data_IF_916261277707
#
_entry.id   IF_916261277707
#
_cell.length_a   1.000
_cell.length_b   1.000
_cell.length_c   1.000
_cell.angle_alpha   90.00
_cell.angle_beta   90.00
_cell.angle_gamma   90.00
#
_symmetry.space_group_name_H-M   'P 1'
#
loop_
_entity.id
_entity.type
_entity.pdbx_description
1 polymer ?
#
# COMPACT_ATOMS: atom_id res chain seq x y z
N UNK A 1 76.22 74.52 6.87
CA UNK A 1 75.84 74.94 8.56
C UNK A 1 74.28 75.50 8.00
N UNK A 2 73.35 74.88 7.80
CA UNK A 2 71.56 75.64 8.32
C UNK A 2 70.52 74.71 8.30
N UNK A 3 70.49 74.21 9.67
CA UNK A 3 69.42 73.32 9.86
C UNK A 3 68.15 73.99 10.18
N UNK A 4 66.73 73.30 8.99
CA UNK A 4 65.85 73.36 9.15
C UNK A 4 65.07 72.11 9.61
N UNK A 5 64.55 72.20 10.52
CA UNK A 5 63.12 71.30 11.15
C UNK A 5 61.99 71.55 10.58
N UNK A 6 61.60 70.24 9.89
CA UNK A 6 59.64 70.10 10.05
C UNK A 6 59.61 68.66 9.55
N UNK A 7 59.03 67.78 10.13
CA UNK A 7 57.43 67.51 10.88
C UNK A 7 57.27 66.83 9.12
N UNK A 8 57.31 65.21 9.61
CA UNK A 8 56.94 64.18 8.94
C UNK A 8 55.25 64.40 9.23
N UNK A 9 54.21 64.67 8.10
CA UNK A 9 53.22 64.25 8.39
C UNK A 9 52.58 63.15 7.58
N UNK A 10 52.27 62.42 8.15
CA UNK A 10 51.25 61.04 7.91
C UNK A 10 50.34 61.34 7.47
N UNK A 11 49.69 61.40 6.00
CA UNK A 11 48.51 61.20 6.37
C UNK A 11 47.82 59.85 5.81
N UNK A 12 47.14 59.88 7.25
CA UNK A 12 46.33 59.07 7.27
C UNK A 12 45.00 59.54 6.80
N UNK A 13 45.01 58.90 5.24
CA UNK A 13 43.73 59.60 4.30
C UNK A 13 42.98 57.82 4.76
N UNK A 14 42.06 58.27 5.65
CA UNK A 14 41.10 57.48 5.89
C UNK A 14 40.22 57.33 4.96
N UNK A 15 39.93 55.93 3.99
CA UNK A 15 39.25 55.61 2.70
C UNK A 15 37.71 55.32 3.16
N UNK A 16 37.07 56.38 3.75
CA UNK A 16 35.47 56.35 3.86
C UNK A 16 34.93 57.25 2.30
N UNK A 17 34.62 56.05 1.73
CA UNK A 17 34.13 56.44 0.26
C UNK A 17 33.75 55.46 -0.87
N UNK A 18 34.42 54.03 -0.49
CA UNK A 18 34.11 53.27 -1.54
C UNK A 18 32.82 52.24 -1.31
N UNK A 19 32.43 51.53 0.04
CA UNK A 19 31.86 50.76 0.65
C UNK A 19 30.50 50.34 -0.08
N UNK A 20 30.14 51.75 -0.41
CA UNK A 20 28.35 51.72 -0.28
C UNK A 20 28.93 51.42 -2.49
N UNK A 21 29.79 52.14 -2.95
CA UNK A 21 29.62 51.42 -4.45
C UNK A 21 30.02 49.81 -4.58
N UNK A 22 30.62 49.39 -3.81
CA UNK A 22 30.68 47.83 -3.82
C UNK A 22 28.95 46.91 -3.48
N UNK A 23 28.75 47.38 -1.97
CA UNK A 23 27.35 46.84 -1.85
C UNK A 23 26.39 47.01 -2.85
N UNK A 24 26.29 48.30 -3.60
CA UNK A 24 25.65 48.63 -5.05
C UNK A 24 25.55 47.39 -5.86
N UNK A 25 26.85 47.13 -6.22
CA UNK A 25 27.41 46.38 -7.52
C UNK A 25 27.10 44.94 -6.94
N UNK A 26 27.18 44.31 -5.76
CA UNK A 26 26.92 43.30 -5.58
C UNK A 26 25.52 42.86 -5.29
N UNK A 27 24.67 44.07 -5.20
CA UNK A 27 23.21 43.68 -5.37
C UNK A 27 22.68 43.51 -6.44
N UNK A 28 23.39 44.47 -7.65
CA UNK A 28 23.08 44.12 -8.98
C UNK A 28 23.33 42.99 -9.66
N UNK A 29 24.55 42.24 -9.13
CA UNK A 29 25.15 41.31 -9.65
C UNK A 29 24.22 40.07 -8.85
N UNK A 30 23.72 39.92 -7.86
CA UNK A 30 22.81 39.11 -7.27
C UNK A 30 21.20 39.59 -7.91
N UNK A 31 21.10 40.45 -8.34
CA UNK A 31 19.45 40.24 -9.18
C UNK A 31 19.88 39.95 -9.87
N UNK A 32 21.08 39.79 -11.32
CA UNK A 32 21.01 39.11 -12.45
C UNK A 32 21.80 37.76 -11.99
N UNK A 33 22.01 37.03 -10.94
CA UNK A 33 21.89 35.76 -11.11
C UNK A 33 21.14 35.23 -10.41
N UNK A 34 19.91 35.44 -9.92
CA UNK A 34 18.55 35.34 -9.34
C UNK A 34 17.63 35.36 -10.31
N UNK A 35 17.95 35.90 -11.67
CA UNK A 35 16.90 36.16 -12.84
C UNK A 35 17.47 34.98 -13.94
N UNK A 36 18.67 34.06 -13.49
CA UNK A 36 19.64 33.69 -14.58
C UNK A 36 19.28 32.09 -13.79
N UNK A 37 18.79 32.36 -12.21
CA UNK A 37 18.49 31.03 -11.44
C UNK A 37 19.77 30.54 -10.99
N UNK A 38 20.44 31.15 -10.62
CA UNK A 38 22.10 31.21 -10.48
C UNK A 38 21.54 30.98 -8.55
N UNK A 39 20.65 30.34 -7.49
CA UNK A 39 20.30 30.45 -6.82
C UNK A 39 21.58 30.60 -5.59
N UNK A 40 22.63 29.91 -5.64
CA UNK A 40 23.59 29.78 -4.73
C UNK A 40 24.39 31.04 -4.94
N UNK A 41 24.72 31.68 -6.33
CA UNK A 41 25.97 32.41 -6.33
C UNK A 41 24.67 33.43 -5.97
N UNK A 42 23.43 34.12 -6.43
CA UNK A 42 22.87 35.22 -6.05
C UNK A 42 22.96 35.06 -4.32
N UNK A 43 22.73 34.15 -3.62
CA UNK A 43 23.18 34.13 -1.99
C UNK A 43 24.32 34.61 -1.52
N UNK A 44 25.29 34.02 -2.48
CA UNK A 44 26.76 34.61 -2.16
C UNK A 44 27.19 36.28 -2.36
N UNK A 45 26.76 36.71 -3.51
CA UNK A 45 26.46 37.96 -3.83
C UNK A 45 25.71 39.20 -3.02
N UNK A 46 24.54 38.88 -2.52
CA UNK A 46 23.84 39.22 -1.34
C UNK A 46 24.41 39.38 0.18
N UNK A 47 25.18 38.05 0.01
CA UNK A 47 25.96 38.01 1.58
C UNK A 47 26.74 39.13 0.91
N UNK A 48 27.71 39.26 0.29
CA UNK A 48 28.99 40.40 0.18
C UNK A 48 28.33 41.53 0.06
N UNK A 49 27.25 42.15 -0.59
CA UNK A 49 26.81 43.37 0.21
C UNK A 49 26.52 43.40 1.06
N UNK A 50 25.72 42.48 2.23
CA UNK A 50 25.25 42.91 3.47
C UNK A 50 26.93 42.63 4.44
N UNK A 51 27.98 41.94 3.41
CA UNK A 51 29.40 42.48 4.26
C UNK A 51 29.94 43.84 4.48
N UNK A 52 29.93 44.24 2.87
CA UNK A 52 30.06 45.97 3.30
C UNK A 52 28.64 47.08 3.72
N UNK A 53 27.56 46.40 3.88
CA UNK A 53 26.42 47.22 4.33
C UNK A 53 25.67 46.42 5.29
N UNK A 54 25.99 45.67 6.41
CA UNK A 54 24.90 45.31 7.09
C UNK A 54 23.43 45.24 7.08
N UNK A 55 23.49 46.69 7.01
CA UNK A 55 21.89 47.45 7.63
C UNK A 55 21.25 47.17 5.93
N UNK A 56 21.81 47.16 5.01
CA UNK A 56 21.25 47.16 3.80
C UNK A 56 19.67 45.70 3.56
N UNK A 57 18.79 47.24 3.50
CA UNK A 57 17.41 46.15 3.53
C UNK A 57 17.37 45.35 2.51
N UNK A 58 17.37 45.48 1.33
CA UNK A 58 17.00 45.35 -0.20
C UNK A 58 17.32 43.99 -0.20
N UNK A 59 19.29 43.71 0.11
CA UNK A 59 19.99 42.80 0.40
C UNK A 59 19.73 41.62 1.27
N UNK A 60 19.42 41.79 2.81
CA UNK A 60 18.48 41.39 3.55
C UNK A 60 17.54 40.62 3.30
N UNK A 61 16.31 41.31 2.19
CA UNK A 61 15.38 40.89 2.12
C UNK A 61 15.51 39.73 0.85
N UNK A 62 16.03 39.78 -0.01
CA UNK A 62 16.47 39.44 -1.56
C UNK A 62 16.96 37.98 -1.03
N UNK A 63 17.95 37.98 -0.14
CA UNK A 63 19.17 37.12 0.74
C UNK A 63 17.97 35.62 1.12
N UNK A 64 17.31 36.37 1.91
CA UNK A 64 16.51 35.68 2.99
C UNK A 64 15.01 34.49 2.25
N UNK A 65 14.51 35.85 1.23
CA UNK A 65 13.98 34.65 0.42
C UNK A 65 14.22 33.60 -0.58
N UNK A 66 15.68 33.65 -1.38
CA UNK A 66 16.51 32.68 -1.39
C UNK A 66 17.03 31.29 -0.81
N UNK A 67 17.81 32.04 -0.03
CA UNK A 67 18.15 31.14 1.65
C UNK A 67 16.63 29.95 2.18
N UNK A 68 15.57 30.58 1.85
CA UNK A 68 14.13 30.22 2.26
C UNK A 68 13.68 29.11 1.50
N UNK A 69 14.11 29.29 0.37
CA UNK A 69 13.44 28.63 -0.86
C UNK A 69 14.30 27.45 -0.95
N UNK A 70 15.68 27.82 -1.33
CA UNK A 70 16.74 26.55 -1.14
C UNK A 70 16.64 25.69 -0.13
N UNK A 71 16.67 26.21 1.27
CA UNK A 71 15.85 25.21 1.88
C UNK A 71 15.15 24.38 2.05
N UNK A 72 14.10 25.27 1.37
CA UNK A 72 12.58 24.21 1.47
C UNK A 72 12.65 23.13 0.19
N UNK A 73 13.33 23.56 -0.78
CA UNK A 73 13.36 22.43 -1.58
C UNK A 73 14.81 21.47 -1.08
N UNK A 74 15.64 21.69 -0.43
CA UNK A 74 16.62 20.49 0.50
C UNK A 74 15.68 19.88 1.21
N UNK A 75 14.47 19.95 1.78
CA UNK A 75 14.13 19.28 2.63
C UNK A 75 13.21 18.27 1.81
N UNK A 76 12.33 18.84 0.75
CA UNK A 76 11.54 18.41 -0.06
C UNK A 76 12.64 17.45 -0.80
N UNK A 77 13.28 17.42 -1.23
CA UNK A 77 14.45 16.56 -2.01
C UNK A 77 15.17 15.52 -0.93
N UNK A 78 15.10 15.70 0.28
CA UNK A 78 15.06 14.75 1.54
C UNK A 78 14.08 14.18 1.69
N UNK A 79 13.01 14.15 1.27
CA UNK A 79 11.83 13.72 1.76
C UNK A 79 11.08 14.07 2.38
N UNK A 80 11.39 15.32 3.54
CA UNK A 80 10.85 15.58 4.49
C UNK A 80 9.83 16.78 4.31
N UNK A 81 8.49 16.68 3.98
CA UNK A 81 7.62 17.32 3.59
C UNK A 81 6.87 18.44 4.63
N UNK A 82 7.15 17.93 6.02
CA UNK A 82 6.09 18.79 7.11
C UNK A 82 7.25 20.29 7.01
N UNK A 83 8.73 19.89 7.08
CA UNK A 83 9.72 20.67 7.00
C UNK A 83 9.84 22.03 5.88
N UNK A 84 9.49 21.33 4.46
CA UNK A 84 9.76 21.83 3.27
C UNK A 84 8.29 22.60 3.41
N UNK A 85 7.07 22.21 3.93
CA UNK A 85 6.06 22.92 3.74
C UNK A 85 6.17 24.33 4.62
N UNK A 86 6.69 24.08 6.19
CA UNK A 86 7.26 25.08 6.76
C UNK A 86 7.72 25.81 6.46
N UNK A 87 9.31 25.36 5.93
CA UNK A 87 9.78 26.40 5.29
C UNK A 87 9.56 27.47 4.04
N UNK A 88 8.26 26.94 3.16
CA UNK A 88 8.03 27.31 1.84
C UNK A 88 7.25 28.48 2.02
N UNK A 89 6.53 27.94 3.44
CA UNK A 89 5.01 29.15 3.81
C UNK A 89 5.90 30.57 4.41
N UNK A 90 6.82 29.85 5.23
CA UNK A 90 7.88 30.65 6.10
C UNK A 90 8.45 31.96 5.04
N UNK A 91 8.56 31.71 3.83
CA UNK A 91 9.24 32.60 2.78
C UNK A 91 8.21 34.03 2.63
N UNK A 92 8.79 35.39 2.63
CA UNK A 92 8.46 36.81 2.35
C UNK A 92 7.74 37.01 1.42
N UNK A 93 6.46 37.09 1.49
CA UNK A 93 5.25 37.48 -0.14
C UNK A 93 6.00 38.14 -1.11
N UNK A 94 6.85 39.20 -0.71
CA UNK A 94 7.37 39.92 -1.87
C UNK A 94 8.03 39.03 -2.90
N UNK A 95 8.25 37.25 -2.74
CA UNK A 95 8.86 36.97 -3.99
C UNK A 95 8.14 37.09 -5.10
N UNK A 96 6.79 37.07 -4.72
CA UNK A 96 5.63 37.43 -6.11
C UNK A 96 5.96 38.08 -7.37
N UNK A 97 7.18 38.85 -6.87
CA UNK A 97 7.43 40.53 -8.13
C UNK A 97 9.10 39.32 -8.59
N UNK A 98 9.67 38.66 -7.69
CA UNK A 98 10.53 38.56 -8.42
C UNK A 98 10.91 37.09 -9.30
N UNK A 99 11.94 36.96 -10.09
CA UNK A 99 11.98 36.02 -10.91
C UNK A 99 12.02 34.34 -10.73
N UNK A 100 12.28 34.10 -8.93
CA UNK A 100 12.27 33.01 -8.40
C UNK A 100 10.83 32.70 -8.36
N UNK A 101 9.67 33.44 -8.47
CA UNK A 101 8.12 33.27 -7.88
C UNK A 101 8.23 31.99 -8.29
N UNK A 102 8.19 31.18 -10.02
CA UNK A 102 7.65 30.38 -10.52
C UNK A 102 7.98 28.94 -9.67
N UNK A 103 9.47 29.34 -9.42
CA UNK A 103 9.80 28.28 -8.93
C UNK A 103 9.66 27.74 -7.59
N UNK A 104 9.18 28.63 -6.23
CA UNK A 104 8.55 28.51 -5.28
C UNK A 104 7.06 28.10 -5.07
N UNK A 105 5.91 28.88 -6.43
CA UNK A 105 4.91 28.17 -6.57
C UNK A 105 5.26 26.69 -6.96
N UNK A 106 5.72 26.45 -7.86
CA UNK A 106 6.07 25.06 -7.68
C UNK A 106 6.36 24.03 -6.87
N UNK A 107 7.22 24.82 -6.16
CA UNK A 107 7.48 24.16 -4.97
C UNK A 107 6.72 23.68 -4.28
N UNK A 108 5.95 24.72 -3.80
CA UNK A 108 4.76 24.44 -3.30
C UNK A 108 3.82 23.51 -3.86
N UNK A 109 3.13 23.89 -4.97
CA UNK A 109 2.11 22.68 -5.64
C UNK A 109 2.84 21.41 -5.20
N UNK A 110 4.00 20.63 -5.61
CA UNK A 110 5.02 19.32 -5.84
C UNK A 110 4.97 19.21 -4.06
N UNK A 111 4.96 20.02 -3.34
CA UNK A 111 4.61 19.44 -1.91
C UNK A 111 3.12 19.19 -1.26
N UNK A 112 1.98 20.13 -2.04
CA UNK A 112 0.68 19.93 -1.75
C UNK A 112 0.48 18.75 -2.01
N UNK A 113 1.05 18.17 -3.70
CA UNK A 113 0.49 16.82 -4.49
C UNK A 113 0.97 15.98 -3.49
N UNK A 114 2.20 15.76 -3.05
CA UNK A 114 3.07 14.78 -2.49
C UNK A 114 2.36 14.79 -1.39
N UNK A 115 1.91 15.38 -0.32
CA UNK A 115 0.58 15.12 1.06
C UNK A 115 -0.19 14.46 0.52
N UNK A 116 -1.03 14.99 -0.46
CA UNK A 116 -2.29 14.51 -0.99
C UNK A 116 -2.31 13.09 -1.31
N UNK A 117 -0.99 12.41 -2.21
CA UNK A 117 -0.57 11.63 -2.91
C UNK A 117 -0.93 10.49 -1.37
N UNK A 118 0.06 11.16 -0.29
CA UNK A 118 0.43 10.04 1.08
C UNK A 118 -1.12 10.15 1.73
N UNK A 119 -1.94 11.08 2.01
CA UNK A 119 -2.91 11.14 2.48
C UNK A 119 -4.03 9.48 1.55
N UNK A 120 -3.93 10.10 0.36
CA UNK A 120 -5.01 9.01 -0.19
C UNK A 120 -4.46 8.13 -0.04
N UNK A 121 -2.94 7.04 -0.16
CA UNK A 121 -2.66 5.57 0.34
C UNK A 121 -2.79 5.76 1.78
N UNK A 122 -2.44 6.49 2.49
CA UNK A 122 -3.21 6.05 3.92
C UNK A 122 -4.82 5.42 3.89
N UNK A 123 -5.75 6.28 3.83
CA UNK A 123 -6.88 6.05 3.66
C UNK A 123 -7.35 4.53 2.64
N UNK A 124 -6.28 4.77 1.66
CA UNK A 124 -6.98 3.39 0.57
C UNK A 124 -6.20 1.93 1.85
N UNK A 125 -5.22 2.20 2.64
CA UNK A 125 -4.23 1.14 3.67
C UNK A 125 -5.34 0.93 4.67
N UNK A 126 -6.41 2.06 5.52
CA UNK A 126 -7.26 1.55 6.16
C UNK A 126 -8.21 1.08 5.52
N UNK A 127 -8.92 1.57 4.34
CA UNK A 127 -9.74 0.59 3.66
C UNK A 127 -9.62 -0.80 3.11
N UNK A 128 -8.34 -1.36 3.06
CA UNK A 128 -8.38 -2.80 2.90
C UNK A 128 -8.13 -3.34 4.25
N UNK A 129 -7.86 -2.44 5.34
CA UNK A 129 -7.59 -2.74 6.85
C UNK A 129 -9.09 -3.53 7.16
N UNK A 130 -10.30 -3.00 6.97
CA UNK A 130 -11.63 -2.87 7.13
C UNK A 130 -12.29 -3.98 5.98
N UNK A 131 -11.82 -4.06 4.81
CA UNK A 131 -12.24 -5.07 3.76
C UNK A 131 -11.84 -6.46 4.62
N UNK A 132 -10.47 -6.64 4.76
CA UNK A 132 -10.17 -7.36 5.37
C UNK A 132 -10.94 -8.49 6.76
N UNK A 133 -11.08 -7.48 7.88
CA UNK A 133 -12.01 -7.33 8.85
C UNK A 133 -13.46 -8.17 8.99
N UNK A 134 -14.13 -7.10 7.29
CA UNK A 134 -15.17 -7.03 6.67
C UNK A 134 -15.59 -8.63 6.25
N UNK A 135 -14.78 -9.59 5.68
CA UNK A 135 -14.43 -10.65 4.98
C UNK A 135 -14.50 -10.32 3.36
N UNK A 136 -14.62 -9.37 3.19
CA UNK A 136 -14.81 -8.90 1.78
C UNK A 136 -13.48 -9.03 1.04
N UNK A 137 -12.96 -10.50 1.03
CA UNK A 137 -11.76 -10.69 0.60
C UNK A 137 -11.42 -10.44 -1.15
N UNK A 138 -12.31 -10.86 -1.60
CA UNK A 138 -12.15 -10.76 -3.01
C UNK A 138 -12.30 -8.60 -3.06
N UNK A 139 -12.59 -8.00 -2.90
CA UNK A 139 -12.65 -6.83 -2.91
C UNK A 139 -11.29 -5.87 -1.94
N UNK A 140 -10.62 -6.76 -0.72
CA UNK A 140 -9.20 -6.84 -0.07
C UNK A 140 -8.33 -7.13 -1.04
N UNK A 141 -8.41 -8.45 -1.97
CA UNK A 141 -6.94 -8.59 -2.45
C UNK A 141 -6.82 -7.59 -3.88
N UNK A 142 -8.24 -7.47 -4.61
CA UNK A 142 -8.23 -6.46 -5.66
C UNK A 142 -7.53 -5.01 -5.28
N UNK A 143 -7.46 -4.55 -3.99
CA UNK A 143 -6.90 -3.04 -3.27
C UNK A 143 -6.26 -3.39 -2.91
N UNK A 144 -5.47 -4.36 -2.14
CA UNK A 144 -4.17 -4.91 -1.77
C UNK A 144 -2.74 -4.91 -3.40
N UNK A 145 -3.49 -5.15 -4.49
CA UNK A 145 -2.82 -5.12 -5.99
C UNK A 145 -2.32 -3.69 -6.28
N UNK A 146 -3.54 -2.88 -6.36
CA UNK A 146 -3.34 -1.59 -6.82
C UNK A 146 -2.30 -0.78 -5.78
N UNK A 147 -2.24 -1.38 -4.24
CA UNK A 147 -1.24 -0.37 -3.43
C UNK A 147 -0.05 -1.32 -3.65
N UNK A 148 0.23 -2.22 -3.94
CA UNK A 148 1.34 -2.80 -4.51
C UNK A 148 1.86 -2.24 -5.86
N UNK A 149 1.50 -1.75 -6.28
CA UNK A 149 1.99 -0.93 -7.64
C UNK A 149 2.00 0.38 -7.29
N UNK A 150 2.02 1.13 -6.27
CA UNK A 150 2.02 2.36 -5.75
C UNK A 150 3.76 2.45 -5.76
N UNK A 151 3.70 3.74 -5.14
CA UNK A 151 5.36 3.88 -4.73
C UNK A 151 4.97 4.38 -2.87
N UNK A 152 5.15 3.54 -2.69
CA UNK A 152 4.62 3.46 -0.70
C UNK A 152 6.02 3.55 0.00
N UNK A 153 5.88 4.25 1.23
CA UNK A 153 6.59 4.66 2.20
C UNK A 153 7.12 3.63 2.72
N UNK A 154 8.18 3.45 3.83
CA UNK A 154 8.46 1.82 4.51
C UNK A 154 7.69 1.82 5.41
N UNK A 155 7.32 2.53 6.22
CA UNK A 155 5.85 2.45 7.27
C UNK A 155 4.80 1.69 6.27
N UNK A 156 4.63 2.89 5.22
CA UNK A 156 3.18 2.46 4.58
C UNK A 156 3.07 0.87 3.74
N UNK A 157 4.55 0.40 3.29
CA UNK A 157 4.76 -1.01 3.30
C UNK A 157 5.04 -1.95 4.00
N UNK A 158 5.15 -1.45 5.48
CA UNK A 158 5.26 -2.32 6.42
C UNK A 158 3.56 -3.23 6.76
N UNK A 159 2.42 -1.42 7.07
CA UNK A 159 1.39 -1.43 7.16
C UNK A 159 0.52 -2.69 6.32
N UNK A 160 1.09 -2.60 5.39
CA UNK A 160 0.12 -3.45 3.75
C UNK A 160 0.75 -4.44 4.24
N UNK A 161 1.75 -4.91 4.35
CA UNK A 161 2.09 -5.96 3.98
C UNK A 161 1.84 -7.17 5.60
N UNK A 162 1.12 -6.31 6.68
CA UNK A 162 0.51 -6.79 7.61
C UNK A 162 -0.65 -7.58 7.41
N UNK A 163 -1.52 -6.53 7.04
CA UNK A 163 -2.97 -6.79 6.50
C UNK A 163 -2.63 -7.84 5.61
N UNK A 164 -2.17 -7.28 4.57
CA UNK A 164 -2.52 -8.91 3.65
C UNK A 164 -1.96 -9.83 3.99
N UNK A 165 -0.63 -10.24 4.81
CA UNK A 165 -0.48 -11.48 5.96
C UNK A 165 -1.86 -11.84 6.35
N UNK A 166 -2.64 -11.45 7.25
CA UNK A 166 -3.27 -11.16 7.73
C UNK A 166 -4.29 -11.98 6.94
N UNK A 167 -4.99 -11.37 5.87
CA UNK A 167 -5.95 -11.62 5.05
C UNK A 167 -5.17 -13.33 4.36
N UNK A 168 -4.47 -13.18 3.89
CA UNK A 168 -3.95 -14.61 3.15
C UNK A 168 -3.96 -15.65 4.21
N UNK A 169 -3.72 -15.65 5.54
CA UNK A 169 -3.64 -16.43 6.83
C UNK A 169 -5.47 -16.90 6.67
N UNK A 170 -6.04 -16.14 6.95
CA UNK A 170 -7.37 -16.00 7.31
C UNK A 170 -8.03 -17.48 6.08
N UNK A 171 -7.54 -16.65 4.67
CA UNK A 171 -8.25 -17.52 3.38
C UNK A 171 -7.52 -18.72 3.62
N UNK A 172 -6.45 -19.33 3.91
CA UNK A 172 -6.06 -20.41 3.83
C UNK A 172 -6.61 -21.27 5.05
N UNK A 173 -7.16 -20.61 6.01
CA UNK A 173 -7.93 -21.48 7.37
C UNK A 173 -9.39 -21.77 6.25
N UNK A 174 -9.88 -20.94 5.68
CA UNK A 174 -11.23 -21.10 5.06
C UNK A 174 -11.14 -22.15 4.23
N UNK A 175 -9.72 -22.02 3.29
CA UNK A 175 -9.38 -22.98 2.72
C UNK A 175 -9.90 -24.53 2.99
N UNK A 176 -8.50 -25.11 4.46
CA UNK A 176 -8.50 -25.93 5.04
C UNK A 176 -9.36 -26.55 5.53
N UNK A 177 -10.49 -25.48 6.33
CA UNK A 177 -11.97 -25.83 6.58
C UNK A 177 -12.92 -26.67 5.52
N UNK A 178 -13.04 -26.03 4.34
CA UNK A 178 -13.28 -26.51 3.05
C UNK A 178 -13.18 -27.84 2.81
N UNK A 179 -12.08 -27.98 2.85
CA UNK A 179 -11.01 -29.65 2.31
C UNK A 179 -11.77 -30.87 3.14
N UNK A 180 -11.15 -29.63 4.91
CA UNK A 180 -11.96 -30.88 5.89
C UNK A 180 -13.07 -31.39 5.96
N UNK A 181 -14.31 -30.04 5.78
CA UNK A 181 -15.87 -30.83 5.40
C UNK A 181 -15.87 -31.55 4.01
N UNK A 182 -15.22 -31.46 3.03
CA UNK A 182 -15.24 -32.00 1.60
C UNK A 182 -15.15 -33.79 1.66
N UNK A 183 -13.69 -33.93 2.92
CA UNK A 183 -13.32 -35.49 3.54
C UNK A 183 -14.43 -35.62 4.01
N UNK A 184 -14.61 -34.77 5.05
CA UNK A 184 -15.98 -35.31 5.90
C UNK A 184 -17.24 -36.01 4.92
N UNK A 185 -17.75 -35.41 4.24
CA UNK A 185 -18.78 -35.53 3.37
C UNK A 185 -18.41 -36.86 2.80
N UNK A 186 -17.07 -37.05 2.10
CA UNK A 186 -16.47 -38.40 1.91
C UNK A 186 -16.78 -39.50 2.00
N UNK A 187 -16.46 -39.09 3.92
CA UNK A 187 -15.95 -40.53 4.81
C UNK A 187 -17.22 -40.75 4.98
N UNK A 188 -18.44 -40.21 4.58
CA UNK A 188 -20.06 -40.17 5.32
C UNK A 188 -20.87 -41.17 4.33
N UNK A 189 -21.51 -42.23 5.26
CA UNK A 189 -22.18 -43.61 4.68
C UNK A 189 -23.17 -43.18 3.93
N UNK A 190 -23.30 -43.14 2.73
CA UNK A 190 -24.74 -42.57 1.91
C UNK A 190 -25.13 -43.48 1.49
N UNK A 191 -26.45 -43.60 0.93
CA UNK A 191 -27.32 -45.20 0.15
C UNK A 191 -26.56 -45.21 -1.26
N UNK A 192 -25.62 -44.60 -1.99
CA UNK A 192 -25.12 -44.34 -2.97
C UNK A 192 -23.83 -45.66 -2.57
N UNK A 193 -23.00 -45.26 -1.58
CA UNK A 193 -22.07 -45.92 -1.22
C UNK A 193 -22.67 -47.37 -0.84
N UNK A 194 -23.80 -47.16 -0.27
CA UNK A 194 -24.64 -48.46 0.30
C UNK A 194 -24.79 -49.95 -1.03
N UNK A 195 -25.30 -49.03 -1.96
CA UNK A 195 -25.65 -50.24 -3.57
C UNK A 195 -24.57 -50.12 -3.97
N UNK A 196 -23.00 -49.53 -4.09
CA UNK A 196 -22.20 -49.97 -4.69
C UNK A 196 -21.67 -51.03 -4.07
N UNK A 197 -21.72 -51.44 -2.81
CA UNK A 197 -21.32 -51.72 -1.77
C UNK A 197 -21.93 -53.66 -2.62
N UNK A 198 -23.51 -53.42 -1.96
CA UNK A 198 -23.89 -54.27 -2.53
C UNK A 198 -24.06 -54.83 -4.37
N UNK A 199 -23.82 -54.18 -5.21
CA UNK A 199 -23.28 -54.18 -6.69
C UNK A 199 -21.92 -55.07 -6.37
N UNK A 200 -20.63 -54.73 -5.61
CA UNK A 200 -19.64 -55.60 -5.45
C UNK A 200 -19.82 -56.50 -4.89
N UNK A 201 -21.08 -56.82 -4.50
CA UNK A 201 -20.85 -58.36 -3.61
C UNK A 201 -21.65 -59.39 -4.74
N UNK A 202 -22.90 -58.55 -5.34
CA UNK A 202 -23.67 -59.53 -5.79
C UNK A 202 -23.65 -59.29 -7.61
N UNK A 203 -22.99 -58.69 -7.99
CA UNK A 203 -22.80 -58.13 -9.91
C UNK A 203 -23.58 -57.33 -10.20
N UNK A 204 -23.54 -56.33 -11.65
CA UNK A 204 -23.77 -55.48 -12.02
C UNK A 204 -24.87 -55.92 -13.14
N UNK A 205 -25.80 -56.71 -12.92
CA UNK A 205 -26.38 -57.69 -13.89
C UNK A 205 -27.63 -56.58 -14.63
N UNK A 206 -27.73 -56.75 -15.50
CA UNK A 206 -28.83 -55.63 -16.44
C UNK A 206 -29.78 -55.45 -16.43
N UNK A 207 -30.42 -57.06 -15.81
CA UNK A 207 -31.97 -57.51 -15.25
C UNK A 207 -32.29 -57.01 -13.38
N UNK A 208 -31.12 -56.57 -13.09
CA UNK A 208 -31.12 -56.53 -11.54
C UNK A 208 -31.41 -54.30 -11.72
N UNK A 209 -32.32 -54.27 -10.75
CA UNK A 209 -32.15 -52.87 -9.79
C UNK A 209 -32.02 -52.60 -8.83
N UNK A 210 -31.24 -52.07 -7.96
CA UNK A 210 -30.80 -52.21 -6.77
C UNK A 210 -32.03 -50.87 -5.82
N UNK A 211 -32.80 -51.03 -5.27
CA UNK A 211 -33.43 -49.98 -4.54
C UNK A 211 -33.19 -49.75 -3.27
N UNK A 212 -33.69 -49.63 -2.25
CA UNK A 212 -33.18 -48.99 -0.91
C UNK A 212 -34.58 -48.60 -0.05
N UNK A 213 -34.97 -48.90 1.09
CA UNK A 213 -35.48 -47.93 2.10
C UNK A 213 -35.05 -47.16 2.61
N UNK A 214 -35.45 -45.55 2.59
CA UNK A 214 -34.80 -44.57 2.98
C UNK A 214 -34.44 -44.61 4.46
N UNK A 215 -35.49 -45.49 5.12
CA UNK A 215 -34.93 -45.44 6.40
C UNK A 215 -33.29 -45.54 7.14
N UNK A 216 -32.46 -44.66 7.56
CA UNK A 216 -30.97 -45.12 7.92
C UNK A 216 -31.47 -45.97 9.75
N UNK A 217 -31.04 -47.07 9.37
CA UNK A 217 -30.88 -48.06 10.82
C UNK A 217 -29.39 -47.97 11.08
N UNK A 218 -29.74 -49.38 12.55
CA UNK A 218 -28.62 -49.39 13.08
C UNK A 218 -28.91 -50.50 13.58
N UNK A 219 -27.50 -51.51 13.83
CA UNK A 219 -27.16 -52.93 14.58
C UNK A 219 -25.61 -52.90 15.06
N UNK A 220 -25.63 -53.44 16.46
CA UNK A 220 -24.58 -53.48 16.99
C UNK A 220 -23.59 -52.19 17.18
N UNK A 221 -24.35 -51.14 16.81
CA UNK A 221 -23.43 -49.59 16.67
C UNK A 221 -23.28 -48.80 15.23
N UNK A 222 -23.44 -49.93 14.46
CA UNK A 222 -23.13 -49.62 13.15
C UNK A 222 -24.37 -49.04 12.14
N UNK A 223 -24.17 -47.95 11.39
CA UNK A 223 -25.21 -47.61 10.49
C UNK A 223 -25.27 -48.41 9.22
N UNK A 224 -26.51 -48.78 8.96
CA UNK A 224 -26.94 -49.67 7.70
C UNK A 224 -27.88 -49.18 6.88
N UNK A 225 -28.08 -49.32 5.78
CA UNK A 225 -29.32 -49.24 4.67
C UNK A 225 -29.36 -50.23 4.32
N UNK A 226 -31.13 -50.57 4.20
CA UNK A 226 -31.63 -51.40 3.97
C UNK A 226 -31.53 -51.41 2.27
N UNK A 227 -30.70 -52.29 1.54
CA UNK A 227 -30.80 -52.24 -0.51
C UNK A 227 -31.53 -53.64 -0.80
N UNK A 228 -32.48 -53.60 -1.69
CA UNK A 228 -33.87 -54.37 -2.35
C UNK A 228 -33.06 -54.23 -3.68
N UNK A 229 -32.81 -55.36 -3.87
CA UNK A 229 -31.80 -56.31 -5.40
C UNK A 229 -33.91 -56.61 -6.20
N UNK A 230 -33.95 -56.10 -6.97
CA UNK A 230 -35.25 -56.20 -7.98
C UNK A 230 -34.92 -57.16 -9.21
N UNK A 231 -35.62 -58.00 -9.80
CA UNK A 231 -35.33 -58.14 -11.33
C UNK A 231 -36.35 -57.49 -12.28
N UNK A 232 -35.72 -57.44 -13.33
CA UNK A 232 -36.83 -56.14 -14.20
C UNK A 232 -37.73 -56.62 -15.01
N UNK A 233 -37.27 -58.09 -15.23
CA UNK A 233 -38.03 -58.92 -16.33
C UNK A 233 -39.16 -59.67 -15.31
N UNK A 234 -38.59 -59.76 -14.07
CA UNK A 234 -40.26 -60.33 -12.84
C UNK A 234 -40.84 -59.28 -12.96
N UNK A 235 -40.46 -58.08 -12.72
CA UNK A 235 -41.00 -57.04 -12.32
C UNK A 235 -42.56 -56.72 -13.72
N UNK A 236 -41.77 -57.10 -15.01
CA UNK A 236 -42.78 -56.51 -16.27
C UNK A 236 -43.54 -57.99 -16.73
N UNK A 237 -43.20 -59.01 -15.89
CA UNK A 237 -44.23 -60.10 -16.01
C UNK A 237 -45.38 -59.99 -14.72
N UNK A 238 -45.63 -59.46 -14.11
CA UNK A 238 -46.12 -58.56 -13.32
C UNK A 238 -46.20 -59.32 -11.77
N UNK A 239 -44.93 -59.71 -11.61
CA UNK A 239 -44.22 -60.25 -9.86
C UNK A 239 -43.92 -58.77 -9.23
N UNK A 240 -43.63 -59.34 -7.47
CA UNK A 240 -43.07 -58.32 -6.92
C UNK A 240 -41.51 -57.81 -7.65
N UNK A 241 -40.99 -58.69 -8.29
CA UNK A 241 -39.45 -58.65 -8.83
C UNK A 241 -38.31 -58.83 -7.89
N UNK A 242 -38.67 -58.62 -6.31
CA UNK A 242 -37.68 -59.05 -5.13
C UNK A 242 -37.12 -60.00 -5.17
N UNK A 243 -35.57 -60.19 -5.64
CA UNK A 243 -34.53 -60.99 -5.31
C UNK A 243 -34.13 -61.49 -4.38
N UNK A 244 -34.04 -60.31 -2.85
CA UNK A 244 -33.32 -60.57 -1.69
C UNK A 244 -33.24 -59.27 -1.53
N UNK A 245 -33.58 -59.21 0.01
CA UNK A 245 -32.61 -57.86 0.80
C UNK A 245 -31.53 -57.76 1.53
N UNK A 246 -30.98 -57.08 1.39
CA UNK A 246 -29.53 -56.56 2.55
C UNK A 246 -29.52 -55.73 3.39
N UNK A 247 -28.85 -56.18 4.50
CA UNK A 247 -28.22 -55.18 5.61
C UNK A 247 -26.90 -54.57 4.48
N UNK A 248 -26.43 -53.53 4.33
CA UNK A 248 -25.58 -52.95 3.82
C UNK A 248 -24.91 -51.86 4.82
N UNK A 249 -23.60 -52.03 5.64
CA UNK A 249 -23.13 -51.37 6.75
C UNK A 249 -22.17 -50.28 6.05
N UNK A 250 -21.76 -49.71 7.13
CA UNK A 250 -21.01 -47.98 6.84
C UNK A 250 -19.48 -48.79 6.63
N UNK A 251 -19.18 -49.61 7.14
CA UNK A 251 -17.83 -50.75 6.61
C UNK A 251 -17.67 -51.33 5.84
N UNK A 252 -18.95 -51.46 4.76
CA UNK A 252 -19.10 -52.11 3.37
C UNK A 252 -19.49 -53.63 3.53
N UNK A 253 -19.60 -54.11 4.89
CA UNK A 253 -20.32 -55.60 5.42
C UNK A 253 -21.67 -55.14 4.67
N UNK A 254 -21.90 -56.87 3.51
CA UNK A 254 -23.75 -56.87 3.16
C UNK A 254 -23.58 -58.31 3.97
N UNK A 255 -25.04 -58.25 4.47
CA UNK A 255 -25.91 -59.33 4.97
C UNK A 255 -26.98 -59.20 4.55
N UNK A 256 -27.33 -60.41 4.09
CA UNK A 256 -28.88 -60.71 3.15
C UNK A 256 -29.71 -60.99 4.65
N UNK A 257 -31.10 -60.58 4.32
CA UNK A 257 -31.95 -60.87 5.29
C UNK A 257 -33.37 -61.03 4.94
#
# INVERSE_FOLDING_TARGET
MKKYLSILIFCIVIFTGCSSRLADKAIEQGKLELSNKEYDKAVASFQLALDEDSNNKEAKELKDIIDGYLKAKKAYDNNNLDESKKLVEGINEKYMNLSIKDDIDKLKADIKDAQQTIAEINQSIEKLNILVNDKKYDEAKALSQELNGKHLSDEQRGKLAEIVKRMNDELAKIEADKKAEEEQKKKEFTVEKAIQYAIKKYGNNPDIAYAYDPQIRYENGKKYFSIIAKSKSMMANGGSGTLFRAKVFEDGTVVEI
#
